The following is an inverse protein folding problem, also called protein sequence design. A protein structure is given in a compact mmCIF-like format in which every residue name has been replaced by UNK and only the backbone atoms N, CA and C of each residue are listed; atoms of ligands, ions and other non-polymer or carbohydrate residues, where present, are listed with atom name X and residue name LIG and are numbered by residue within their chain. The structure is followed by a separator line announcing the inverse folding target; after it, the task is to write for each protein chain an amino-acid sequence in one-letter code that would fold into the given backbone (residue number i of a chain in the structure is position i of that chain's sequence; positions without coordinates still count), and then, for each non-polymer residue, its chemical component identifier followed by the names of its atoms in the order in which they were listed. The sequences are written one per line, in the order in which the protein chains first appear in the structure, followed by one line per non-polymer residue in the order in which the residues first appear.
data_IF_494115268416
#
_entry.id   IF_494115268416
#
_cell.length_a   1.000
_cell.length_b   1.000
_cell.length_c   1.000
_cell.angle_alpha   90.00
_cell.angle_beta   90.00
_cell.angle_gamma   90.00
#
_symmetry.space_group_name_H-M   'P 1'
#
loop_
_entity.id
_entity.type
_entity.pdbx_description
1 polymer ?
#
# COMPACT_ATOMS: atom_id res chain seq x y z
N UNK A 1 -46.38 9.78 -9.40
CA UNK A 1 -46.04 10.53 -7.81
C UNK A 1 -44.85 10.18 -8.17
N UNK A 2 -43.42 11.15 -8.88
CA UNK A 2 -41.83 10.77 -8.55
C UNK A 2 -41.30 11.55 -7.50
N UNK A 3 -41.05 10.39 -6.11
CA UNK A 3 -40.43 10.23 -5.13
C UNK A 3 -39.22 10.49 -5.42
N UNK A 4 -38.75 12.03 -5.94
CA UNK A 4 -37.50 12.48 -5.37
C UNK A 4 -36.99 12.96 -3.97
N UNK A 5 -36.25 12.25 -3.20
CA UNK A 5 -36.32 12.81 -1.27
C UNK A 5 -35.49 11.97 -0.77
N UNK A 6 -34.67 11.40 -1.12
CA UNK A 6 -33.42 11.42 0.13
C UNK A 6 -32.40 12.40 0.70
N UNK A 7 -33.80 13.05 1.59
CA UNK A 7 -33.56 13.88 2.58
C UNK A 7 -31.53 14.29 3.12
N UNK A 8 -31.21 15.00 3.35
CA UNK A 8 -29.86 15.29 3.43
C UNK A 8 -29.48 14.52 5.29
N UNK A 9 -29.40 13.08 4.97
CA UNK A 9 -28.77 12.40 6.22
C UNK A 9 -27.11 13.02 6.04
N UNK A 10 -27.35 13.47 7.69
CA UNK A 10 -25.86 14.36 7.78
C UNK A 10 -25.00 13.55 7.67
N UNK A 11 -23.70 14.40 6.77
CA UNK A 11 -23.00 13.24 6.46
C UNK A 11 -21.74 12.57 7.33
N UNK A 12 -21.95 11.32 7.26
CA UNK A 12 -21.15 10.59 8.37
C UNK A 12 -19.64 10.68 7.89
N UNK A 13 -18.67 11.30 8.88
CA UNK A 13 -17.52 11.02 8.29
C UNK A 13 -16.78 9.80 7.78
N UNK A 14 -16.97 10.15 6.29
CA UNK A 14 -16.33 9.20 5.15
C UNK A 14 -15.12 8.37 5.55
N UNK A 15 -14.79 7.46 6.13
CA UNK A 15 -13.73 6.83 5.92
C UNK A 15 -12.95 6.39 5.12
N UNK A 16 -12.01 6.55 4.92
CA UNK A 16 -10.66 5.67 3.82
C UNK A 16 -11.14 4.54 3.45
N UNK A 17 -10.89 4.30 2.09
CA UNK A 17 -10.67 2.73 1.58
C UNK A 17 -9.73 1.88 2.81
N UNK A 18 -8.31 2.72 2.36
CA UNK A 18 -7.27 2.38 3.25
C UNK A 18 -7.69 2.02 4.94
N UNK A 19 -8.51 3.05 5.15
CA UNK A 19 -8.64 3.06 6.95
C UNK A 19 -9.51 1.34 7.34
N UNK A 20 -10.18 1.42 6.38
CA UNK A 20 -11.61 0.18 6.32
C UNK A 20 -10.60 -0.91 6.38
N UNK A 21 -10.05 -0.61 5.09
CA UNK A 21 -9.10 -2.06 5.23
C UNK A 21 -7.34 -2.36 5.86
N UNK A 22 -7.55 -0.92 6.62
CA UNK A 22 -6.50 -1.43 8.45
C UNK A 22 -4.95 -1.49 7.25
N UNK A 23 -5.25 -0.86 6.25
CA UNK A 23 -3.99 -0.77 5.89
C UNK A 23 -3.11 1.05 5.45
N UNK A 24 -2.01 0.96 5.53
CA UNK A 24 -1.19 2.05 5.27
C UNK A 24 -1.25 2.96 4.35
N UNK A 25 -0.93 1.97 3.30
CA UNK A 25 -1.02 2.13 1.77
C UNK A 25 -2.32 3.08 1.11
N UNK A 26 -1.99 3.66 0.47
CA UNK A 26 -3.25 4.43 -0.07
C UNK A 26 -3.91 3.75 -1.47
N UNK A 27 -4.86 2.82 -0.83
CA UNK A 27 -5.77 1.99 -1.85
C UNK A 27 -6.78 2.65 -2.79
N UNK A 28 -6.69 4.46 -2.39
CA UNK A 28 -7.36 5.29 -3.21
C UNK A 28 -6.79 5.46 -4.10
N UNK A 29 -5.42 5.60 -3.86
CA UNK A 29 -4.22 6.92 -5.13
C UNK A 29 -4.21 5.23 -5.67
N UNK A 30 -4.27 3.57 -5.57
CA UNK A 30 -3.60 2.67 -6.13
C UNK A 30 -5.13 2.03 -7.39
N UNK A 31 -5.71 2.37 -6.54
CA UNK A 31 -7.07 2.07 -7.48
C UNK A 31 -6.92 2.97 -8.78
N UNK A 32 -6.87 4.53 -8.81
CA UNK A 32 -6.44 5.39 -10.00
C UNK A 32 -5.23 5.27 -10.47
N UNK A 33 -4.34 4.72 -10.20
CA UNK A 33 -3.33 4.64 -11.02
C UNK A 33 -3.29 3.08 -11.59
N UNK A 34 -4.21 2.43 -10.98
CA UNK A 34 -5.00 1.26 -11.85
C UNK A 34 -5.71 1.29 -13.40
N UNK A 35 -5.95 2.31 -12.95
CA UNK A 35 -7.09 3.17 -13.82
C UNK A 35 -6.61 3.61 -15.02
N UNK A 36 -5.92 4.76 -14.75
CA UNK A 36 -4.63 5.00 -15.80
C UNK A 36 -3.93 4.28 -16.43
N UNK A 37 -3.53 3.01 -15.70
CA UNK A 37 -2.73 2.06 -16.69
C UNK A 37 -3.17 1.27 -17.82
N UNK A 38 -4.88 1.06 -17.66
CA UNK A 38 -5.31 0.65 -18.73
C UNK A 38 -4.95 -0.84 -18.66
N UNK A 39 -4.80 -1.45 -17.87
CA UNK A 39 -4.91 -2.59 -17.50
C UNK A 39 -5.52 -3.48 -17.76
N UNK A 40 -7.14 -3.27 -18.11
CA UNK A 40 -8.32 -3.99 -17.90
C UNK A 40 -9.32 -2.34 -18.24
N UNK A 41 -10.52 -3.28 -18.71
CA UNK A 41 -11.81 -2.15 -18.96
C UNK A 41 -12.62 -1.48 -17.94
N UNK A 42 -12.39 -2.71 -16.91
CA UNK A 42 -12.80 -2.63 -15.55
C UNK A 42 -12.26 -3.02 -14.09
N UNK A 43 -11.76 -2.26 -13.42
CA UNK A 43 -11.09 -2.79 -11.86
C UNK A 43 -12.31 -2.97 -11.08
N UNK A 44 -12.38 -4.36 -10.36
CA UNK A 44 -13.02 -4.93 -9.54
C UNK A 44 -12.69 -4.26 -8.26
N UNK A 45 -13.45 -3.69 -7.04
CA UNK A 45 -13.56 -3.39 -5.80
C UNK A 45 -12.44 -3.67 -4.96
N UNK A 46 -11.81 -5.07 -5.01
CA UNK A 46 -11.18 -5.58 -4.13
C UNK A 46 -9.70 -5.61 -4.99
N UNK A 47 -9.71 -5.50 -6.17
CA UNK A 47 -7.78 -5.86 -6.63
C UNK A 47 -7.21 -4.60 -6.17
N UNK A 48 -7.20 -2.65 -5.91
CA UNK A 48 -7.01 -1.99 -5.36
C UNK A 48 -6.60 -2.52 -3.70
N UNK A 49 -7.30 -3.15 -2.60
CA UNK A 49 -7.15 -3.34 -2.03
C UNK A 49 -5.66 -4.35 -1.63
N UNK A 50 -6.32 -5.36 -2.48
CA UNK A 50 -4.76 -6.66 -2.70
C UNK A 50 -3.91 -6.25 -2.99
N UNK A 51 -3.78 -5.24 -4.09
CA UNK A 51 -2.02 -4.77 -4.51
C UNK A 51 -1.46 -3.84 -3.27
N UNK A 52 -2.49 -3.22 -2.43
CA UNK A 52 -1.84 -1.91 -1.42
C UNK A 52 -1.64 -3.02 -0.19
N UNK A 53 -2.23 -4.41 0.21
CA UNK A 53 -1.58 -4.83 1.11
C UNK A 53 -0.40 -5.35 0.70
N UNK A 54 -0.42 -6.30 -0.66
CA UNK A 54 1.11 -7.16 -0.84
C UNK A 54 1.89 -5.86 -0.86
N UNK A 55 1.88 -4.60 -1.86
CA UNK A 55 2.88 -3.65 -1.79
C UNK A 55 3.42 -2.70 -0.22
N UNK A 56 2.43 -2.94 0.62
CA UNK A 56 2.83 -2.85 1.71
C UNK A 56 3.59 -3.36 2.51
N UNK A 57 3.50 -4.95 2.51
CA UNK A 57 3.59 -6.24 2.93
C UNK A 57 4.97 -6.18 3.03
N UNK A 58 5.65 -5.96 1.18
CA UNK A 58 7.04 -6.24 0.52
C UNK A 58 7.93 -5.21 0.99
N UNK A 59 7.31 -3.37 1.37
CA UNK A 59 7.62 -2.64 1.33
C UNK A 59 8.25 -2.69 3.59
N UNK A 60 7.30 -3.23 3.85
CA UNK A 60 7.55 -3.14 5.50
C UNK A 60 8.80 -4.65 5.81
N UNK A 61 8.28 -5.24 4.75
CA UNK A 61 9.90 -6.22 4.62
C UNK A 61 11.13 -5.77 4.69
N UNK A 62 11.31 -5.16 3.25
CA UNK A 62 12.57 -4.75 3.28
C UNK A 62 12.83 -3.67 3.79
N UNK A 63 11.95 -2.96 4.38
CA UNK A 63 12.56 -2.08 5.46
C UNK A 63 13.01 -2.74 6.40
N UNK A 64 12.26 -3.57 7.33
CA UNK A 64 12.78 -4.02 8.11
C UNK A 64 13.89 -4.56 8.08
N UNK A 65 14.44 -5.21 7.12
CA UNK A 65 16.02 -5.90 6.98
C UNK A 65 16.77 -4.78 6.92
N UNK A 66 16.83 -3.53 5.91
CA UNK A 66 17.57 -2.15 5.83
C UNK A 66 17.81 -1.80 7.25
N UNK A 67 16.37 -1.86 7.88
CA UNK A 67 16.54 -0.71 9.66
C UNK A 67 17.03 -2.03 10.16
N UNK A 68 17.56 -3.00 10.49
CA UNK A 68 18.37 -3.78 11.18
C UNK A 68 19.78 -3.74 10.30
N UNK A 69 19.85 -3.95 9.02
CA UNK A 69 21.85 -3.36 8.23
C UNK A 69 21.79 -2.27 9.17
N UNK A 70 21.13 -1.18 9.18
CA UNK A 70 21.15 0.00 9.68
C UNK A 70 21.67 0.07 11.04
N UNK A 71 20.62 -0.76 12.13
CA UNK A 71 21.25 -0.63 13.41
C UNK A 71 22.79 -1.44 13.64
N UNK A 72 22.77 -2.25 12.82
CA UNK A 72 24.43 -3.40 13.22
C UNK A 72 25.50 -2.35 12.36
N UNK A 73 25.37 -1.03 11.37
CA UNK A 73 26.40 -0.42 11.27
C UNK A 73 26.20 0.55 12.32
N UNK A 74 25.67 0.49 13.32
CA UNK A 74 24.91 1.82 14.35
C UNK A 74 25.39 2.94 14.02
N UNK A 75 23.83 3.14 12.54
CA UNK A 75 23.42 4.44 12.58
C UNK A 75 22.08 3.70 12.38
N UNK A 76 21.50 5.16 12.59
CA UNK A 76 19.85 5.57 12.70
C UNK A 76 18.94 6.15 11.75
N UNK A 77 19.65 6.20 10.61
CA UNK A 77 18.82 6.67 9.43
C UNK A 77 19.77 5.22 8.36
N UNK A 78 18.32 4.75 7.25
CA UNK A 78 18.65 3.99 6.02
C UNK A 78 19.08 4.77 5.13
N UNK A 79 19.92 4.21 5.16
CA UNK A 79 20.80 4.82 3.33
C UNK A 79 20.69 3.64 2.13
N UNK A 80 20.94 4.12 0.69
CA UNK A 80 20.94 3.38 -0.12
C UNK A 80 21.86 1.92 0.16
N UNK A 81 22.95 2.03 0.88
CA UNK A 81 23.47 0.67 1.12
C UNK A 81 22.70 -0.30 1.97
N UNK A 82 21.91 0.44 2.90
CA UNK A 82 21.51 -0.60 4.13
C UNK A 82 20.48 -1.33 3.07
N UNK A 83 19.23 -0.64 1.97
CA UNK A 83 18.84 -1.53 1.11
C UNK A 83 19.41 -2.27 0.10
N UNK A 84 20.78 -1.95 -0.17
CA UNK A 84 20.92 -3.24 -1.09
C UNK A 84 22.25 -3.85 -0.38
N UNK A 85 22.21 -4.09 0.89
CA UNK A 85 22.62 -5.32 1.21
C UNK A 85 21.17 -6.06 1.75
N UNK A 86 19.79 -5.53 2.45
CA UNK A 86 18.79 -5.82 2.78
C UNK A 86 18.34 -7.07 1.56
N UNK A 87 17.64 -6.17 0.58
CA UNK A 87 17.62 -6.85 -0.74
C UNK A 87 18.49 -8.16 -1.20
N UNK A 88 20.04 -8.12 -0.95
CA UNK A 88 20.99 -9.34 -1.39
C UNK A 88 20.87 -10.47 -0.30
N UNK A 89 20.26 -10.53 1.00
CA UNK A 89 19.80 -11.06 1.73
C UNK A 89 19.15 -12.37 0.89
N UNK A 90 19.20 -13.76 1.86
CA UNK A 90 18.45 -14.71 0.93
C UNK A 90 17.12 -15.06 1.36
N UNK A 91 16.48 -14.09 2.30
CA UNK A 91 14.80 -13.93 2.40
C UNK A 91 14.67 -13.41 1.03
N UNK A 92 15.13 -12.52 0.33
CA UNK A 92 14.39 -11.51 -0.89
C UNK A 92 15.01 -11.91 -1.79
N UNK A 93 16.42 -12.53 -1.92
CA UNK A 93 16.29 -13.27 -3.27
C UNK A 93 15.88 -14.33 -3.39
N UNK A 94 14.98 -14.87 -3.02
CA UNK A 94 14.14 -15.87 -3.45
C UNK A 94 12.63 -14.94 -4.47
N UNK A 95 12.81 -13.47 -4.80
CA UNK A 95 11.55 -13.05 -5.51
C UNK A 95 12.58 -12.61 -6.84
N UNK A 96 13.93 -12.68 -7.09
CA UNK A 96 14.71 -12.56 -7.99
C UNK A 96 14.59 -13.96 -9.06
#
# INVERSE_FOLDING_TARGET
MTGRGESGKVKSKTRSRSSRAGLMFPVGRIHRLLRRGNYTERIGAGAPVYLSAVIEYLTTDVLELAGNAARDKKKTRVIPRHLQLAIRNEELSKFQ
#
